data_IF_506089089772
#
_entry.id   IF_506089089772
#
_cell.length_a   1.000
_cell.length_b   1.000
_cell.length_c   1.000
_cell.angle_alpha   90.00
_cell.angle_beta   90.00
_cell.angle_gamma   90.00
#
_symmetry.space_group_name_H-M   'P 1'
#
loop_
_entity.id
_entity.type
_entity.pdbx_description
1 polymer ?
#
# COMPACT_ATOMS: atom_id res chain seq x y z
N UNK A 1 1.96 17.35 13.29
CA UNK A 1 1.04 16.45 12.66
C UNK A 1 1.63 14.86 13.69
N UNK A 2 1.06 14.06 13.84
CA UNK A 2 1.29 12.68 14.15
C UNK A 2 1.31 11.89 12.75
N UNK A 3 2.56 11.23 12.38
CA UNK A 3 2.22 10.54 11.35
C UNK A 3 3.04 9.06 11.67
N UNK A 4 2.24 8.41 11.09
CA UNK A 4 2.95 7.08 11.23
C UNK A 4 3.33 6.29 9.71
N UNK A 5 4.78 5.66 9.83
CA UNK A 5 5.52 4.93 8.58
C UNK A 5 5.20 3.56 8.62
N UNK A 6 4.31 2.78 8.00
CA UNK A 6 4.20 1.10 7.72
C UNK A 6 5.26 1.17 6.90
N UNK A 7 6.74 0.37 7.92
CA UNK A 7 7.47 -0.40 6.85
C UNK A 7 8.15 -1.01 8.04
N UNK A 8 8.54 -2.29 7.66
CA UNK A 8 9.31 -3.53 8.47
C UNK A 8 10.90 -3.18 8.27
N UNK A 9 11.19 -2.40 7.39
CA UNK A 9 12.57 -2.39 7.60
C UNK A 9 13.00 -0.73 7.81
N UNK A 10 12.77 -0.48 9.17
CA UNK A 10 13.47 0.76 9.21
C UNK A 10 14.32 1.66 9.68
N UNK A 11 15.42 0.87 9.47
CA UNK A 11 17.15 1.01 8.88
C UNK A 11 17.04 1.60 7.75
N UNK A 12 16.05 1.35 6.81
CA UNK A 12 16.64 1.63 5.36
C UNK A 12 16.74 2.84 5.09
N UNK A 13 17.61 3.51 4.16
CA UNK A 13 17.44 4.64 4.36
C UNK A 13 16.68 5.62 3.67
N UNK A 14 15.88 4.72 2.71
CA UNK A 14 14.19 5.65 2.37
C UNK A 14 13.52 6.08 3.62
N UNK A 15 13.67 4.65 4.76
CA UNK A 15 12.66 4.99 5.92
C UNK A 15 13.10 6.17 6.53
N UNK A 16 14.34 6.05 7.08
CA UNK A 16 15.30 6.93 8.07
C UNK A 16 15.30 8.46 7.43
N UNK A 17 15.29 8.75 5.72
CA UNK A 17 14.88 9.99 5.26
C UNK A 17 13.87 10.32 5.58
N UNK A 18 12.41 9.81 5.25
CA UNK A 18 11.44 9.92 5.79
C UNK A 18 11.04 10.81 7.08
N UNK A 19 11.58 9.83 8.07
CA UNK A 19 11.49 10.42 9.41
C UNK A 19 11.92 11.62 10.00
N UNK A 20 13.79 11.76 9.68
CA UNK A 20 14.84 12.65 9.58
C UNK A 20 13.78 14.19 8.91
N UNK A 21 13.59 13.59 7.66
CA UNK A 21 12.54 15.63 7.04
C UNK A 21 11.13 15.77 8.08
N UNK A 22 10.26 14.58 8.20
CA UNK A 22 9.35 14.92 9.13
C UNK A 22 9.55 15.42 10.63
N UNK A 23 10.63 15.09 11.55
CA UNK A 23 10.79 15.84 12.40
C UNK A 23 11.51 17.17 12.46
N UNK A 24 12.51 17.06 10.97
CA UNK A 24 12.80 18.75 10.75
C UNK A 24 11.42 19.54 10.82
N UNK A 25 10.61 18.75 10.21
CA UNK A 25 9.49 19.73 9.72
C UNK A 25 8.65 20.10 11.17
N UNK A 26 8.75 19.42 12.41
CA UNK A 26 8.21 19.70 13.71
C UNK A 26 7.24 18.81 13.54
N UNK A 27 6.95 17.56 12.81
CA UNK A 27 5.88 16.32 12.89
C UNK A 27 6.71 15.09 14.01
N UNK A 28 5.44 14.72 14.63
CA UNK A 28 6.03 13.58 15.43
C UNK A 28 5.71 12.27 14.31
N UNK A 29 7.01 10.94 14.05
CA UNK A 29 6.95 10.28 13.78
C UNK A 29 6.89 8.98 14.45
N UNK A 30 6.31 8.17 13.99
CA UNK A 30 6.11 6.88 14.43
C UNK A 30 6.38 5.69 13.20
N UNK A 31 7.55 4.91 13.12
CA UNK A 31 7.77 3.94 12.21
C UNK A 31 6.88 2.79 12.89
N UNK A 32 6.30 1.75 12.34
CA UNK A 32 5.35 0.36 12.83
C UNK A 32 5.78 -0.34 11.19
N UNK A 33 6.19 -1.67 12.38
CA UNK A 33 6.50 -3.05 11.40
C UNK A 33 4.88 -3.23 11.48
N UNK A 34 4.72 -2.93 9.81
CA UNK A 34 3.14 -3.41 8.72
C UNK A 34 2.71 -4.95 9.26
N UNK A 35 3.77 -5.94 9.88
CA UNK A 35 3.47 -7.30 10.25
C UNK A 35 2.95 -7.23 11.32
N UNK A 36 3.43 -6.65 12.52
CA UNK A 36 3.11 -6.27 13.62
C UNK A 36 1.93 -5.88 14.24
N UNK A 37 1.00 -5.16 13.43
CA UNK A 37 -0.25 -4.24 13.11
C UNK A 37 -1.10 -5.32 13.20
N UNK A 38 -1.97 -5.35 14.52
CA UNK A 38 -3.20 -6.58 14.21
C UNK A 38 -4.66 -5.13 14.47
N UNK A 39 -5.68 -5.81 13.92
CA UNK A 39 -6.57 -4.94 13.83
C UNK A 39 -8.32 -5.25 14.73
N UNK A 40 -8.49 -4.20 15.20
CA UNK A 40 -9.79 -4.17 15.65
C UNK A 40 -11.14 -3.86 14.68
N UNK A 41 -11.82 -4.74 14.23
CA UNK A 41 -12.87 -4.69 12.95
C UNK A 41 -14.26 -4.53 14.08
N UNK A 42 -14.61 -3.05 14.26
CA UNK A 42 -15.61 -3.21 15.23
C UNK A 42 -16.17 -1.94 14.83
N UNK A 43 -18.23 -2.67 14.60
CA UNK A 43 -18.67 -1.36 13.50
C UNK A 43 -19.11 0.37 14.09
N UNK A 44 -18.26 0.71 15.12
CA UNK A 44 -18.27 1.52 16.00
C UNK A 44 -16.80 2.11 16.01
N UNK A 45 -15.79 1.62 16.68
CA UNK A 45 -14.56 1.75 17.07
C UNK A 45 -13.44 0.52 16.40
N UNK A 46 -13.39 1.10 15.29
CA UNK A 46 -12.20 0.33 14.69
C UNK A 46 -11.24 0.97 15.38
N UNK A 47 -10.05 0.27 15.86
CA UNK A 47 -8.44 0.04 16.60
C UNK A 47 -7.56 -0.24 15.18
N UNK A 48 -6.42 0.11 15.56
CA UNK A 48 -5.33 -0.90 15.15
C UNK A 48 -4.52 -1.26 16.82
N UNK A 49 -3.97 -2.11 16.61
CA UNK A 49 -3.11 -2.58 18.11
C UNK A 49 -1.51 -2.78 17.73
N UNK A 50 -0.70 -2.51 18.43
CA UNK A 50 0.90 -2.78 18.16
C UNK A 50 1.87 -2.74 18.98
N UNK A 51 2.06 -3.76 19.81
CA UNK A 51 3.12 -4.71 20.14
C UNK A 51 2.55 -4.12 22.02
N UNK A 52 1.03 -4.64 21.72
CA UNK A 52 0.30 -4.52 22.85
C UNK A 52 -0.79 -3.99 23.36
N UNK A 53 -0.80 -2.42 22.92
CA UNK A 53 -1.12 -1.28 22.90
C UNK A 53 -2.05 -0.79 21.82
N UNK A 54 -3.05 -0.36 22.23
CA UNK A 54 -3.75 0.67 20.86
C UNK A 54 -3.25 1.69 20.40
N UNK A 55 -3.15 2.22 19.14
CA UNK A 55 -2.32 3.00 18.57
C UNK A 55 -3.51 4.06 18.34
N UNK A 56 -2.92 5.57 18.94
CA UNK A 56 -3.77 6.60 19.33
C UNK A 56 -3.69 6.97 17.43
N UNK A 57 -4.78 8.03 17.23
CA UNK A 57 -5.17 8.83 16.00
C UNK A 57 -3.72 9.33 15.46
N UNK A 58 -3.54 9.40 13.95
CA UNK A 58 -2.76 9.80 13.49
C UNK A 58 -3.06 10.34 12.69
N UNK A 59 -2.61 11.62 12.24
CA UNK A 59 -3.25 12.77 10.88
C UNK A 59 -2.27 11.94 9.61
N UNK A 60 -1.69 11.38 9.79
CA UNK A 60 -1.32 10.88 8.13
C UNK A 60 -0.88 9.33 8.39
N UNK A 61 -0.97 8.64 7.16
CA UNK A 61 -0.25 6.98 7.44
C UNK A 61 0.65 7.38 5.96
N UNK A 62 1.92 6.72 6.10
CA UNK A 62 2.74 6.94 4.87
C UNK A 62 3.43 5.58 4.80
N UNK A 63 2.57 4.88 4.02
CA UNK A 63 2.91 3.03 3.33
C UNK A 63 4.13 3.06 3.05
N UNK A 64 4.73 2.29 3.36
CA UNK A 64 6.17 1.49 2.65
C UNK A 64 6.14 -0.07 2.77
N UNK A 65 4.74 -0.50 2.34
CA UNK A 65 4.78 -1.50 1.80
C UNK A 65 5.11 -2.16 0.84
N UNK A 66 6.04 -4.03 1.12
CA UNK A 66 6.94 -4.70 0.08
C UNK A 66 5.80 -5.18 -0.78
N UNK A 67 6.42 -5.68 -1.63
CA UNK A 67 5.45 -6.51 -2.62
C UNK A 67 4.81 -7.75 -1.89
N UNK A 68 5.74 -8.54 -1.26
CA UNK A 68 5.76 -9.78 -0.46
C UNK A 68 4.70 -10.04 0.43
N UNK A 69 3.99 -8.46 0.81
CA UNK A 69 3.07 -8.58 2.28
C UNK A 69 2.18 -7.98 1.30
N UNK A 70 1.77 -7.38 0.31
CA UNK A 70 0.40 -6.49 -0.09
C UNK A 70 -0.44 -6.76 0.54
N UNK A 71 -1.00 -7.74 0.45
CA UNK A 71 -2.66 -8.17 1.00
C UNK A 71 -2.58 -7.89 2.43
N UNK A 72 -1.56 -8.16 3.20
CA UNK A 72 -1.89 -7.95 4.91
C UNK A 72 -1.79 -6.27 4.68
N UNK A 73 -0.56 -5.66 4.15
CA UNK A 73 -0.01 -4.38 4.72
C UNK A 73 -1.18 -3.23 4.11
N UNK A 74 -1.73 -3.71 2.78
CA UNK A 74 -3.14 -3.06 2.30
C UNK A 74 -4.16 -3.07 3.57
N UNK A 75 -4.55 -3.97 3.90
CA UNK A 75 -5.41 -4.27 4.82
C UNK A 75 -5.38 -3.71 6.12
N UNK A 76 -4.19 -3.59 6.77
CA UNK A 76 -3.54 -2.31 8.07
C UNK A 76 -4.15 -1.27 7.40
N UNK A 77 -3.59 -0.76 6.32
CA UNK A 77 -4.01 0.58 5.66
C UNK A 77 -5.56 1.40 5.23
N UNK A 78 -6.41 0.22 5.14
CA UNK A 78 -7.71 0.43 5.39
C UNK A 78 -7.87 0.76 6.66
N UNK A 79 -7.63 -0.44 7.34
CA UNK A 79 -8.21 0.20 8.75
C UNK A 79 -7.48 1.44 9.15
N UNK A 80 -6.37 2.07 8.75
CA UNK A 80 -6.39 3.81 8.64
C UNK A 80 -6.96 4.45 8.32
N UNK A 81 -7.30 4.19 6.75
CA UNK A 81 -8.18 5.08 6.23
C UNK A 81 -9.87 5.13 6.70
N UNK A 82 -10.05 3.92 7.47
CA UNK A 82 -11.64 3.55 8.03
C UNK A 82 -11.75 4.35 9.16
N UNK A 83 -10.30 4.73 10.13
CA UNK A 83 -10.12 5.88 11.24
C UNK A 83 -10.29 6.73 10.83
N UNK A 84 -10.37 7.33 9.47
CA UNK A 84 -10.05 8.79 9.38
C UNK A 84 -8.70 9.47 8.68
N UNK A 85 -7.12 8.61 9.25
CA UNK A 85 -5.91 8.84 9.22
C UNK A 85 -6.37 9.30 7.34
N UNK A 86 -5.12 10.30 6.81
CA UNK A 86 -4.67 10.57 5.67
C UNK A 86 -3.87 9.46 4.93
N UNK A 87 -4.06 8.64 4.16
CA UNK A 87 -3.36 7.56 3.85
C UNK A 87 -2.49 8.22 1.94
N UNK A 88 -1.30 8.22 2.49
CA UNK A 88 -0.48 8.37 1.11
C UNK A 88 0.86 7.52 1.05
N UNK A 89 0.04 6.98 0.32
CA UNK A 89 -0.88 6.60 -1.03
C UNK A 89 -2.51 5.77 -0.34
N UNK A 90 -3.55 5.08 -0.88
CA UNK A 90 -4.24 4.87 -0.42
C UNK A 90 -4.14 3.58 -0.44
N UNK A 91 -4.96 2.42 0.00
CA UNK A 91 -4.91 0.85 -0.14
C UNK A 91 -5.21 0.75 -1.61
N UNK A 92 -6.71 1.43 -2.14
CA UNK A 92 -6.75 1.23 -3.07
C UNK A 92 -5.59 1.31 -4.26
N UNK A 93 -5.28 2.21 -4.35
CA UNK A 93 -3.66 2.72 -5.10
C UNK A 93 -2.76 1.94 -5.27
N UNK A 94 -2.60 1.68 -4.22
CA UNK A 94 -1.67 0.03 -4.09
C UNK A 94 -1.50 -0.80 -4.52
N UNK A 95 -3.09 -1.42 -4.37
CA UNK A 95 -3.48 -2.83 -4.66
C UNK A 95 -3.59 -2.53 -6.57
N UNK A 96 -3.97 -1.93 -7.05
CA UNK A 96 -3.67 -1.46 -8.49
C UNK A 96 -2.90 -1.54 -8.88
N UNK A 97 -1.89 -0.73 -8.32
CA UNK A 97 -0.86 -0.71 -8.45
C UNK A 97 0.24 -1.42 -8.90
N UNK A 98 -0.28 -2.64 -7.78
CA UNK A 98 0.34 -4.23 -7.11
C UNK A 98 -0.09 -5.28 -8.66
N UNK A 99 -1.26 -4.84 -8.88
CA UNK A 99 -1.88 -5.68 -10.03
C UNK A 99 -1.53 -5.26 -11.06
N UNK A 100 -0.46 -6.50 -12.38
CA UNK A 100 -0.11 -5.30 -13.50
C UNK A 100 -1.25 -5.82 -14.54
N UNK A 101 -1.64 -6.83 -14.55
CA UNK A 101 -3.24 -6.71 -14.97
C UNK A 101 -3.91 -5.71 -14.87
N UNK A 102 -4.49 -5.67 -13.86
CA UNK A 102 -5.50 -4.39 -13.90
C UNK A 102 -4.88 -2.90 -13.84
N UNK A 103 -3.45 -2.71 -13.49
CA UNK A 103 -2.91 -1.40 -14.12
C UNK A 103 -2.49 -1.34 -15.47
N UNK A 104 -2.08 -2.12 -16.13
CA UNK A 104 -2.75 -2.24 -17.14
C UNK A 104 -3.91 -2.07 -18.11
N UNK A 105 -4.74 -3.11 -17.98
CA UNK A 105 -6.52 -2.49 -18.06
C UNK A 105 -6.53 -1.27 -17.97
N UNK A 106 -6.59 -0.56 -16.43
CA UNK A 106 -7.03 0.98 -15.72
C UNK A 106 -5.63 1.92 -17.09
N UNK A 107 -4.58 1.64 -16.78
CA UNK A 107 -3.77 2.81 -18.54
C UNK A 107 -4.77 2.69 -19.51
N UNK A 108 -4.69 1.67 -20.61
CA UNK A 108 -5.48 1.50 -21.39
C UNK A 108 -6.64 2.14 -21.62
N UNK A 109 -7.68 2.07 -20.92
CA UNK A 109 -8.84 2.95 -20.57
C UNK A 109 -9.05 3.97 -20.71
N UNK A 110 -8.01 4.66 -19.87
CA UNK A 110 -7.35 6.15 -19.95
C UNK A 110 -6.59 6.56 -21.14
N UNK A 111 -6.39 5.92 -22.28
CA UNK A 111 -5.90 5.94 -23.12
C UNK A 111 -4.64 6.28 -23.30
N UNK A 112 -3.62 6.03 -22.28
CA UNK A 112 -2.38 6.24 -22.14
C UNK A 112 -1.59 4.78 -22.89
N UNK A 113 -0.43 5.25 -23.79
CA UNK A 113 0.10 4.45 -24.43
C UNK A 113 0.81 3.06 -24.15
N UNK A 114 0.76 2.40 -24.56
CA UNK A 114 0.87 1.15 -23.95
C UNK A 114 1.49 -0.13 -25.12
N UNK A 115 2.59 -1.01 -24.51
CA UNK A 115 3.23 -1.27 -25.37
C UNK A 115 2.21 -2.54 -25.97
N UNK A 116 1.74 -3.20 -26.91
CA UNK A 116 0.67 -4.23 -27.45
C UNK A 116 1.08 -5.46 -26.01
N UNK A 117 -0.13 -5.61 -25.95
CA UNK A 117 0.06 -6.83 -24.57
C UNK A 117 -0.92 -7.93 -24.34
N UNK A 118 -0.90 -8.89 -24.22
CA UNK A 118 -1.87 -9.91 -24.46
C UNK A 118 -1.40 -10.54 -23.12
N UNK A 119 -2.48 -11.52 -22.37
CA UNK A 119 -2.72 -12.18 -20.97
C UNK A 119 -3.73 -12.93 -21.62
N UNK A 120 -2.80 -14.55 -21.07
CA UNK A 120 -3.93 -16.06 -21.66
C UNK A 120 -3.12 -16.77 -20.05
N UNK A 121 -5.25 -17.44 -19.32
CA UNK A 121 -3.99 -18.40 -18.59
C UNK A 121 -4.21 -19.92 -19.04
N UNK A 122 -4.51 -20.30 -20.28
CA UNK A 122 -4.20 -21.19 -21.02
C UNK A 122 -3.60 -21.20 -21.58
N UNK A 123 -1.74 -22.33 -21.92
CA UNK A 123 -1.29 -22.69 -22.84
C UNK A 123 -1.85 -22.73 -24.08
N UNK A 124 -2.89 -23.02 -24.25
CA UNK A 124 -3.59 -23.92 -25.24
C UNK A 124 -3.46 -22.71 -26.30
N UNK A 125 -3.62 -21.05 -25.41
CA UNK A 125 -4.30 -20.35 -26.24
C UNK A 125 -3.06 -19.54 -26.52
N UNK A 126 -1.48 -20.09 -26.34
CA UNK A 126 -0.47 -19.37 -26.76
C UNK A 126 -0.22 -18.71 -28.14
N UNK A 127 -0.18 -19.32 -29.33
CA UNK A 127 -0.32 -19.51 -30.33
C UNK A 127 -1.03 -18.46 -30.73
N UNK A 128 -2.48 -18.25 -30.42
CA UNK A 128 -3.27 -17.36 -30.77
C UNK A 128 -3.01 -16.07 -30.58
N UNK A 129 -2.16 -15.97 -29.01
CA UNK A 129 -2.08 -14.89 -28.45
C UNK A 129 -0.61 -14.36 -28.72
N UNK A 130 0.45 -15.12 -29.28
CA UNK A 130 1.66 -14.98 -29.88
C UNK A 130 1.42 -13.94 -31.36
N UNK A 131 0.10 -14.71 -31.85
CA UNK A 131 -0.96 -13.85 -33.58
C UNK A 131 -1.06 -12.44 -32.90
N UNK A 132 -1.74 -12.51 -31.93
CA UNK A 132 -2.29 -11.29 -31.66
C UNK A 132 -1.23 -9.44 -31.11
N UNK A 133 -0.46 -10.49 -30.78
CA UNK A 133 0.40 -9.09 -30.17
C UNK A 133 1.46 -9.25 -31.04
N UNK A 134 1.58 -9.70 -32.31
CA UNK A 134 2.68 -9.59 -33.29
C UNK A 134 4.10 -10.25 -33.39
#
# INVERSE_FOLDING_TARGET
>A
MNIAILSREPNNYSTRRLVEVAQARGHQVEVLDTLRCYMNIASHSPSIHYEGRELESYDAVIPRIGASITFYGTAVLRQFEMMSTMALNSSVAISRSRDKLRAMQLLSRHGIGLPVTGYAHSTHDVPDLITMVG
#
